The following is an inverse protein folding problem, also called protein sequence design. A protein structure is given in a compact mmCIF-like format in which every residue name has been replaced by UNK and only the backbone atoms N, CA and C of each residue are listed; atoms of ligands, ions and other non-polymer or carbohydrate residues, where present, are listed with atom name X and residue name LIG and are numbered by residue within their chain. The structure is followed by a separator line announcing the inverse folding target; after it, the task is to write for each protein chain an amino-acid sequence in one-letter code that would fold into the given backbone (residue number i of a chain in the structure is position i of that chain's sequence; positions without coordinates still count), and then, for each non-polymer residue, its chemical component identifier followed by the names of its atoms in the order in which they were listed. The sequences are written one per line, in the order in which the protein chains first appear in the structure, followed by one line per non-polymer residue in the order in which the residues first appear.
data_IF_052759483377
#
_entry.id   IF_052759483377
#
_cell.length_a   1.000
_cell.length_b   1.000
_cell.length_c   1.000
_cell.angle_alpha   90.00
_cell.angle_beta   90.00
_cell.angle_gamma   90.00
#
_symmetry.space_group_name_H-M   'P 1'
#
loop_
_entity.id
_entity.type
_entity.pdbx_description
1 polymer ?
#
# COMPACT_ATOMS: atom_id res chain seq x y z
N UNK A 1 18.84 -8.68 18.16
CA UNK A 1 19.05 -8.90 16.91
C UNK A 1 18.36 -8.01 15.68
N UNK A 2 18.70 -7.29 14.90
CA UNK A 2 18.98 -6.23 13.86
C UNK A 2 18.15 -6.76 12.52
N UNK A 3 16.78 -7.29 12.59
CA UNK A 3 16.54 -7.86 11.10
C UNK A 3 16.20 -6.77 10.27
N UNK A 4 16.81 -7.37 9.60
CA UNK A 4 16.29 -6.08 7.42
C UNK A 4 15.76 -6.75 7.19
N UNK A 5 14.34 -6.48 6.34
CA UNK A 5 13.77 -6.97 5.23
C UNK A 5 14.21 -6.41 4.12
N UNK A 6 13.80 -6.84 3.15
CA UNK A 6 14.08 -6.61 1.56
C UNK A 6 12.45 -6.14 1.15
N UNK A 7 11.82 -5.55 0.52
CA UNK A 7 10.79 -5.67 0.21
C UNK A 7 10.72 -4.90 -1.67
N UNK A 8 10.39 -5.83 -2.79
CA UNK A 8 10.61 -5.24 -3.73
C UNK A 8 8.98 -4.64 -4.30
N UNK A 9 8.90 -3.80 -4.48
CA UNK A 9 7.71 -2.73 -5.10
C UNK A 9 6.80 -2.44 -4.56
N UNK A 10 6.67 -1.10 -4.77
CA UNK A 10 6.05 0.04 -3.58
C UNK A 10 4.31 -0.11 -4.02
N UNK A 11 3.79 -1.59 -4.57
CA UNK A 11 2.61 -1.81 -4.72
C UNK A 11 1.48 -1.69 -3.51
N UNK A 12 0.26 -1.73 -3.66
CA UNK A 12 -0.50 -2.40 -2.43
C UNK A 12 -0.24 -3.27 -1.26
N UNK A 13 0.78 -4.77 -2.06
CA UNK A 13 1.21 -5.59 -1.20
C UNK A 13 2.71 -5.15 -0.53
N UNK A 14 3.26 -4.22 -1.22
CA UNK A 14 4.66 -4.10 -0.69
C UNK A 14 4.60 -3.06 0.18
N UNK A 15 3.51 -2.18 0.28
CA UNK A 15 3.60 -0.82 1.14
C UNK A 15 2.77 -1.52 2.37
N UNK A 16 2.13 -2.66 2.36
CA UNK A 16 1.27 -2.99 3.36
C UNK A 16 2.52 -3.72 4.23
N UNK A 17 3.23 -4.58 3.67
CA UNK A 17 4.38 -5.44 3.98
C UNK A 17 5.54 -4.66 4.75
N UNK A 18 6.19 -3.42 3.98
CA UNK A 18 6.43 -2.59 4.89
C UNK A 18 5.88 -1.85 5.69
N UNK A 19 5.22 -1.34 5.74
CA UNK A 19 4.65 -0.33 6.71
C UNK A 19 3.86 -1.71 8.36
N UNK A 20 3.99 -2.92 7.87
CA UNK A 20 3.61 -3.37 8.41
C UNK A 20 4.82 -4.05 9.46
N UNK A 21 5.83 -4.64 8.78
CA UNK A 21 7.33 -5.31 9.49
C UNK A 21 7.60 -4.07 10.28
N UNK A 22 7.99 -2.55 9.80
CA UNK A 22 8.12 -1.42 10.47
C UNK A 22 7.96 -1.09 11.86
N UNK A 23 6.36 -1.20 12.26
CA UNK A 23 5.60 -1.72 12.96
C UNK A 23 5.88 -2.26 14.30
N UNK A 24 6.38 -3.67 13.22
CA UNK A 24 7.33 -4.29 14.47
C UNK A 24 8.74 -4.19 15.02
N UNK A 25 8.98 -2.93 14.81
CA UNK A 25 10.75 -2.41 14.68
C UNK A 25 11.42 -3.48 13.73
N UNK A 26 11.15 -3.56 12.59
CA UNK A 26 12.01 -4.01 11.68
C UNK A 26 12.70 -2.96 11.08
N UNK A 27 14.05 -3.22 10.31
CA UNK A 27 14.05 -2.06 9.33
C UNK A 27 13.63 -2.84 8.37
N UNK A 28 13.18 -1.80 7.29
CA UNK A 28 13.24 -2.15 5.55
C UNK A 28 13.85 -1.82 4.96
N UNK A 29 13.88 -2.06 3.88
CA UNK A 29 14.46 -1.40 2.33
C UNK A 29 13.41 -1.53 1.40
N UNK A 30 12.40 -0.89 1.00
CA UNK A 30 11.72 -0.20 0.00
C UNK A 30 12.52 -0.08 -1.33
N UNK A 31 12.18 -0.81 -2.01
CA UNK A 31 12.51 -0.42 -3.63
C UNK A 31 11.16 -0.45 -4.47
N UNK A 32 11.26 0.76 -5.27
CA UNK A 32 10.27 1.29 -5.73
C UNK A 32 10.94 1.89 -7.26
N UNK A 33 10.43 0.85 -8.81
CA UNK A 33 11.50 1.35 -9.54
C UNK A 33 11.15 2.64 -10.31
N UNK A 34 9.90 3.51 -9.78
CA UNK A 34 8.86 4.73 -10.07
C UNK A 34 9.47 5.90 -9.69
N UNK A 35 10.08 6.99 -9.67
CA UNK A 35 9.97 7.54 -11.36
C UNK A 35 10.95 7.05 -12.57
N UNK A 36 12.22 6.17 -11.92
CA UNK A 36 13.07 5.98 -12.99
C UNK A 36 12.36 4.95 -14.18
N UNK A 37 11.43 3.88 -13.44
CA UNK A 37 10.72 3.25 -14.50
C UNK A 37 9.54 3.08 -14.50
N UNK A 38 8.41 3.29 -15.50
CA UNK A 38 6.98 2.99 -15.31
C UNK A 38 6.71 1.72 -15.76
N UNK A 39 5.90 0.86 -15.31
CA UNK A 39 5.20 -0.05 -16.60
C UNK A 39 4.06 0.45 -17.59
N UNK A 40 3.86 -0.02 -18.46
CA UNK A 40 2.59 0.84 -19.51
C UNK A 40 1.42 1.08 -18.56
N UNK A 41 1.06 0.34 -17.10
CA UNK A 41 0.23 0.38 -16.63
C UNK A 41 0.20 1.88 -15.61
N UNK A 42 1.25 2.03 -15.22
CA UNK A 42 1.75 3.43 -14.22
C UNK A 42 2.09 4.58 -14.90
N UNK A 43 1.48 5.70 -14.23
CA UNK A 43 1.36 6.76 -14.79
C UNK A 43 1.67 8.18 -13.52
N UNK A 44 1.70 7.68 -12.49
CA UNK A 44 2.34 8.16 -10.83
C UNK A 44 3.24 7.92 -10.24
N UNK A 45 4.16 8.83 -9.96
CA UNK A 45 5.34 8.03 -8.99
C UNK A 45 4.91 7.68 -7.20
N UNK A 46 3.39 8.03 -7.34
CA UNK A 46 3.37 7.54 -5.56
C UNK A 46 3.52 6.16 -5.72
N UNK A 47 3.37 5.77 -4.55
CA UNK A 47 2.74 4.47 -3.84
C UNK A 47 1.41 4.06 -4.09
N UNK A 48 1.33 2.61 -3.65
CA UNK A 48 -0.06 1.96 -4.23
C UNK A 48 -1.20 2.66 -4.80
N UNK A 49 -0.32 2.98 -6.42
CA UNK A 49 -1.05 3.04 -7.02
C UNK A 49 -2.53 2.44 -7.90
N UNK A 50 -3.38 2.99 -7.63
CA UNK A 50 -4.66 1.90 -8.35
C UNK A 50 -4.69 2.30 -9.82
N UNK A 51 -4.24 1.08 -10.81
CA UNK A 51 -4.44 1.04 -11.53
C UNK A 51 -5.96 1.00 -12.97
N UNK A 52 -6.61 0.38 -12.43
CA UNK A 52 -7.63 -0.78 -13.38
C UNK A 52 -8.97 0.15 -12.54
N UNK A 53 -9.23 0.26 -11.39
CA UNK A 53 -10.48 1.13 -10.81
C UNK A 53 -10.19 1.85 -9.45
N UNK A 54 -10.91 2.32 -8.53
CA UNK A 54 -10.68 3.31 -7.42
C UNK A 54 -11.26 2.30 -6.70
N UNK A 55 -12.31 1.01 -7.15
CA UNK A 55 -13.23 0.70 -5.52
C UNK A 55 -11.68 -0.61 -4.96
N UNK A 56 -12.16 -0.84 -3.58
CA UNK A 56 -11.28 -2.41 -2.69
C UNK A 56 -12.57 -3.09 -2.90
N UNK A 57 -13.59 -2.93 -3.68
CA UNK A 57 -14.86 -4.31 -3.93
C UNK A 57 -15.80 -4.19 -2.30
N UNK A 58 -16.48 -4.98 -2.17
CA UNK A 58 -17.50 -5.10 -1.16
C UNK A 58 -17.10 -4.60 0.29
N UNK A 59 -17.70 -4.13 0.74
CA UNK A 59 -17.63 -4.28 2.75
C UNK A 59 -18.15 -5.44 3.11
N UNK A 60 -19.48 -5.76 2.43
CA UNK A 60 -20.37 -6.73 3.28
C UNK A 60 -19.82 -8.35 3.93
N UNK A 61 -19.67 -8.05 5.21
CA UNK A 61 -19.06 -9.43 5.68
C UNK A 61 -19.62 -10.86 5.13
N UNK A 62 -20.99 -10.80 4.27
CA UNK A 62 -21.38 -11.92 3.63
C UNK A 62 -21.05 -12.10 2.50
N UNK A 63 -20.06 -11.30 1.78
CA UNK A 63 -19.26 -11.20 0.88
C UNK A 63 -17.63 -11.84 1.29
N UNK A 64 -16.95 -12.51 0.04
CA UNK A 64 -15.66 -13.01 0.16
C UNK A 64 -14.82 -11.55 0.52
N UNK A 65 -14.59 -10.58 -0.38
CA UNK A 65 -13.90 -9.51 -0.28
C UNK A 65 -14.26 -8.73 0.79
N UNK A 66 -15.44 -8.51 1.37
CA UNK A 66 -15.53 -7.97 2.65
C UNK A 66 -15.50 -8.90 3.99
N UNK A 67 -15.18 -10.05 3.56
CA UNK A 67 -14.73 -10.73 4.80
C UNK A 67 -13.51 -10.70 5.14
N UNK A 68 -12.55 -10.53 4.16
CA UNK A 68 -11.13 -10.51 4.21
C UNK A 68 -10.68 -8.61 4.27
N UNK A 69 -11.53 -8.35 3.86
CA UNK A 69 -10.70 -7.11 4.74
C UNK A 69 -11.40 -6.76 6.47
N UNK A 70 -11.98 -7.28 6.58
CA UNK A 70 -12.33 -7.17 8.02
C UNK A 70 -11.65 -8.26 8.52
N UNK A 71 -10.86 -9.30 8.21
CA UNK A 71 -9.76 -10.20 8.93
C UNK A 71 -8.09 -9.05 8.66
N UNK A 72 -8.25 -8.34 7.59
CA UNK A 72 -7.01 -7.78 7.44
C UNK A 72 -6.97 -6.17 8.53
N UNK A 73 -8.19 -6.09 8.83
CA UNK A 73 -8.19 -4.86 10.02
C UNK A 73 -7.94 -5.16 11.21
N UNK A 74 -8.73 -6.25 11.24
CA UNK A 74 -8.29 -7.32 12.53
C UNK A 74 -6.81 -6.96 12.50
N UNK A 75 -6.28 -7.26 11.79
CA UNK A 75 -5.08 -7.56 11.64
C UNK A 75 -3.76 -6.66 11.94
N UNK A 76 -4.61 -5.78 11.84
CA UNK A 76 -3.83 -4.14 11.82
C UNK A 76 -3.16 -3.94 10.67
N UNK A 77 -4.25 -3.65 9.17
CA UNK A 77 -4.14 -3.18 7.94
C UNK A 77 -3.60 -1.92 8.08
N UNK A 78 -2.60 -1.57 7.34
CA UNK A 78 -2.33 0.07 7.39
C UNK A 78 -2.70 0.58 5.88
N UNK A 79 -2.82 -0.11 5.06
CA UNK A 79 -3.56 0.62 4.03
C UNK A 79 -5.05 0.81 4.10
N UNK A 80 -5.95 -0.10 5.08
CA UNK A 80 -7.42 -0.06 5.07
C UNK A 80 -7.44 1.04 5.49
N UNK A 81 -6.38 1.51 6.42
CA UNK A 81 -6.83 2.87 7.56
C UNK A 81 -6.83 3.98 6.44
N UNK A 82 -5.43 3.75 5.40
CA UNK A 82 -5.30 5.04 4.44
C UNK A 82 -6.52 5.20 3.29
N UNK A 83 -7.14 3.59 3.16
CA UNK A 83 -8.32 3.73 2.30
C UNK A 83 -9.82 4.50 3.18
N UNK A 84 -9.57 4.48 4.29
CA UNK A 84 -10.90 5.40 5.14
C UNK A 84 -10.27 6.87 4.75
N UNK A 85 -9.28 7.37 5.19
CA UNK A 85 -9.15 8.78 5.12
C UNK A 85 -9.24 9.29 3.74
N UNK A 86 -9.27 8.26 2.72
CA UNK A 86 -9.25 8.86 0.88
C UNK A 86 -10.78 8.58 0.41
N UNK A 87 -11.64 7.70 1.59
CA UNK A 87 -13.13 7.10 1.24
C UNK A 87 -14.12 7.86 0.51
N UNK A 88 -14.73 7.73 -0.64
CA UNK A 88 -15.31 8.49 -1.51
C UNK A 88 -17.10 7.54 -1.18
N UNK A 89 -18.28 8.27 -1.43
CA UNK A 89 -19.07 7.52 -1.85
C UNK A 89 -19.37 6.23 -2.97
N UNK A 90 -19.98 5.04 -1.87
CA UNK A 90 -20.19 3.85 -3.18
C UNK A 90 -20.91 2.75 -3.28
N UNK A 91 -21.67 3.31 -2.02
CA UNK A 91 -23.00 1.98 -1.56
C UNK A 91 -22.11 1.07 -0.87
N UNK A 92 -22.04 -0.03 -1.17
CA UNK A 92 -21.86 -1.50 -0.03
C UNK A 92 -20.20 -1.45 -0.44
N UNK A 93 -19.42 -0.80 -1.27
CA UNK A 93 -17.97 -0.95 -2.09
C UNK A 93 -17.63 -0.04 -1.15
N UNK A 94 -15.98 -0.52 -0.78
CA UNK A 94 -14.87 0.77 -0.21
C UNK A 94 -14.28 1.37 -1.88
N UNK A 95 -14.63 2.70 -2.04
CA UNK A 95 -14.21 3.48 -3.20
C UNK A 95 -13.22 4.12 -2.59
N UNK A 96 -12.37 4.49 -3.17
CA UNK A 96 -11.56 5.80 -2.82
C UNK A 96 -10.94 6.88 -4.00
N UNK A 97 -10.80 8.16 -3.32
CA UNK A 97 -9.91 8.79 -4.32
C UNK A 97 -8.75 7.98 -4.39
N UNK A 98 -8.39 8.01 -5.78
CA UNK A 98 -7.06 7.20 -5.72
C UNK A 98 -6.15 8.25 -5.84
N UNK A 99 -6.27 9.28 -5.76
CA UNK A 99 -4.78 10.22 -5.77
C UNK A 99 -4.76 10.51 -4.32
N UNK A 100 -5.69 10.80 -3.80
CA UNK A 100 -5.61 10.80 -2.50
C UNK A 100 -5.38 9.90 -1.41
N UNK A 101 -5.53 8.63 -1.74
CA UNK A 101 -5.26 7.12 -1.45
C UNK A 101 -3.72 6.91 -1.57
N UNK A 102 -3.18 7.45 -2.80
CA UNK A 102 -2.07 7.33 -2.96
C UNK A 102 -1.22 8.12 -2.01
N UNK A 103 -1.48 9.19 -2.38
CA UNK A 103 -0.87 10.31 -1.41
C UNK A 103 -0.59 9.74 -0.21
N UNK A 104 -1.41 9.20 0.81
CA UNK A 104 -1.70 9.02 2.00
C UNK A 104 -0.68 7.83 2.35
N UNK A 105 -0.63 6.76 1.50
CA UNK A 105 -0.10 5.92 1.63
C UNK A 105 1.29 6.06 1.37
N UNK A 106 1.94 7.10 0.61
CA UNK A 106 3.04 7.74 0.18
C UNK A 106 3.49 8.16 1.43
N UNK A 107 2.78 9.17 2.06
CA UNK A 107 3.29 9.90 2.90
C UNK A 107 3.21 9.18 4.27
N UNK A 108 2.70 7.77 4.74
CA UNK A 108 2.45 6.80 5.90
C UNK A 108 4.23 6.68 5.57
N UNK A 109 4.43 5.74 4.40
CA UNK A 109 5.66 5.23 4.24
C UNK A 109 7.18 5.74 4.19
N UNK A 110 6.93 7.39 3.52
CA UNK A 110 8.11 8.14 3.99
C UNK A 110 8.32 9.02 5.21
N UNK A 111 6.93 8.74 6.10
CA UNK A 111 7.65 9.94 7.61
C UNK A 111 7.75 8.14 8.06
N UNK A 112 8.09 7.05 7.87
CA UNK A 112 8.27 6.05 8.78
C UNK A 112 9.65 5.72 8.95
N UNK A 113 10.63 6.24 9.89
CA UNK A 113 11.87 5.80 9.98
C UNK A 113 12.05 4.72 9.88
N UNK A 114 12.03 3.61 10.22
CA UNK A 114 12.05 2.09 9.81
C UNK A 114 11.90 1.63 8.14
N UNK A 115 11.52 2.40 7.55
CA UNK A 115 11.78 2.30 6.29
C UNK A 115 12.83 3.03 5.47
N UNK A 116 13.52 2.84 4.33
CA UNK A 116 13.99 3.78 3.82
C UNK A 116 13.90 2.97 2.47
N UNK A 117 13.60 3.91 1.38
CA UNK A 117 12.94 3.94 0.18
C UNK A 117 14.32 3.98 -0.93
N UNK A 118 13.91 3.22 -1.50
CA UNK A 118 14.82 3.43 -2.84
C UNK A 118 14.29 3.64 -4.21
N UNK A 119 14.86 4.56 -4.67
CA UNK A 119 13.98 4.59 -6.46
C UNK A 119 14.53 4.05 -6.84
N UNK A 120 14.87 2.80 -7.80
CA UNK A 120 15.53 2.09 -8.31
C UNK A 120 14.69 0.98 -8.45
N UNK A 121 15.56 0.57 -10.30
CA UNK A 121 14.60 -0.68 -10.27
C UNK A 121 15.50 -1.93 -9.85
N UNK A 122 15.18 -2.57 -9.76
CA UNK A 122 16.19 -3.92 -8.80
C UNK A 122 15.80 -4.80 -10.19
N UNK A 123 16.73 -5.60 -10.82
CA UNK A 123 16.89 -6.71 -11.92
C UNK A 123 17.43 -7.89 -11.43
N UNK A 124 18.69 -7.88 -10.37
CA UNK A 124 18.77 -9.41 -10.07
C UNK A 124 18.36 -9.10 -8.35
N UNK A 125 18.25 -10.76 -7.79
CA UNK A 125 18.07 -10.44 -6.23
C UNK A 125 19.46 -11.48 -5.95
#
# INVERSE_FOLDING_TARGET
MNYKVTVLGAGLAGCEAALWLAGKGVQVDLYEQKPVHFSPAHKSAGFAELICSNSLKAERLDSASGLLKEEMRRMGSQLLNAAETARVAAGGALAVDRDAFSAEVTRMVESCENITVHRERVEHI
#
